data_IF_944984993968
#
_entry.id   IF_944984993968
#
_cell.length_a   1.000
_cell.length_b   1.000
_cell.length_c   1.000
_cell.angle_alpha   90.00
_cell.angle_beta   90.00
_cell.angle_gamma   90.00
#
_symmetry.space_group_name_H-M   'P 1'
#
loop_
_entity.id
_entity.type
_entity.pdbx_description
1 polymer ?
#
# COMPACT_ATOMS: atom_id res chain seq x y z
N UNK A 1 48.17 -15.62 6.96
CA UNK A 1 48.19 -13.45 8.27
C UNK A 1 48.47 -12.95 7.35
N UNK A 2 47.23 -12.22 6.78
CA UNK A 2 47.46 -10.47 6.30
C UNK A 2 46.32 -9.49 6.58
N UNK A 3 45.79 -9.40 7.58
CA UNK A 3 44.59 -8.14 7.91
C UNK A 3 44.90 -7.07 6.88
N UNK A 4 43.42 -7.21 5.93
CA UNK A 4 43.52 -5.72 5.27
C UNK A 4 42.19 -4.83 6.54
N UNK A 5 42.57 -4.08 6.77
CA UNK A 5 42.02 -3.17 7.70
C UNK A 5 41.15 -2.21 6.63
N UNK A 6 39.79 -1.69 6.44
CA UNK A 6 39.30 -1.25 5.97
C UNK A 6 39.19 0.34 6.86
N UNK A 7 39.53 1.20 6.21
CA UNK A 7 39.43 2.59 6.61
C UNK A 7 37.82 2.89 6.52
N UNK A 8 37.49 3.31 7.63
CA UNK A 8 36.25 4.01 6.95
C UNK A 8 37.21 5.73 7.61
N UNK A 9 36.26 6.16 6.15
CA UNK A 9 36.34 7.66 5.81
C UNK A 9 35.40 8.18 6.61
N UNK A 10 35.56 9.00 7.46
CA UNK A 10 34.23 9.51 8.11
C UNK A 10 34.45 11.59 7.35
N UNK A 11 33.86 11.70 6.48
CA UNK A 11 33.75 13.32 6.18
C UNK A 11 33.12 13.80 7.15
N UNK A 12 33.43 14.63 8.28
CA UNK A 12 32.84 15.44 8.68
C UNK A 12 33.29 16.82 8.18
N UNK A 13 32.20 17.22 7.65
CA UNK A 13 31.94 18.62 6.94
C UNK A 13 31.59 19.46 8.17
N UNK A 14 32.65 20.40 8.64
CA UNK A 14 32.25 21.56 9.68
C UNK A 14 31.72 22.66 8.89
N UNK A 15 30.37 22.58 9.17
CA UNK A 15 29.59 24.29 8.74
C UNK A 15 30.03 25.21 9.84
N UNK A 16 30.53 26.24 9.50
CA UNK A 16 30.61 27.64 10.24
C UNK A 16 29.29 28.30 10.34
N UNK A 17 28.95 28.47 12.35
CA UNK A 17 27.93 29.11 12.36
C UNK A 17 27.62 30.55 12.20
N UNK A 18 26.78 31.17 12.34
CA UNK A 18 26.14 32.27 12.54
C UNK A 18 26.07 33.08 11.13
N UNK A 19 24.99 33.35 10.65
CA UNK A 19 24.33 34.55 10.05
C UNK A 19 22.90 34.18 10.41
N UNK A 20 22.77 35.35 11.33
CA UNK A 20 20.97 35.69 11.74
C UNK A 20 20.54 36.33 10.70
N UNK A 21 19.47 35.41 10.85
CA UNK A 21 18.21 35.73 9.75
C UNK A 21 16.81 36.88 10.79
N UNK A 22 16.89 38.06 10.22
CA UNK A 22 16.09 38.89 10.77
C UNK A 22 15.01 38.81 11.02
N UNK A 23 14.00 39.05 12.04
CA UNK A 23 12.75 39.00 12.21
C UNK A 23 12.18 40.06 11.28
N UNK A 24 10.67 39.82 10.37
CA UNK A 24 10.18 41.10 10.20
C UNK A 24 9.39 41.62 11.46
N UNK A 25 9.67 42.28 11.92
CA UNK A 25 8.38 43.16 12.73
C UNK A 25 7.99 44.51 11.92
N UNK A 26 6.89 44.08 11.67
CA UNK A 26 5.67 44.88 10.86
C UNK A 26 6.00 46.31 10.24
N UNK A 27 5.62 46.56 8.89
CA UNK A 27 4.88 47.79 8.72
C UNK A 27 3.66 47.56 7.91
N UNK A 28 2.34 48.10 8.73
CA UNK A 28 1.11 47.82 7.87
C UNK A 28 1.29 48.96 6.32
N UNK A 29 1.21 49.24 5.17
CA UNK A 29 1.11 50.35 4.63
C UNK A 29 0.82 49.06 2.86
N UNK A 30 -0.09 50.16 1.69
CA UNK A 30 -0.61 49.72 0.74
C UNK A 30 -0.69 48.12 0.48
N UNK A 31 -1.63 48.01 -0.47
CA UNK A 31 -1.94 47.15 -0.90
C UNK A 31 -1.46 47.48 -2.48
N UNK A 32 -0.62 46.18 -3.09
CA UNK A 32 0.17 46.16 -3.67
C UNK A 32 -0.89 45.24 -4.91
N UNK A 33 -1.08 45.06 -6.70
CA UNK A 33 -2.35 43.96 -7.03
C UNK A 33 -1.54 42.69 -6.40
N UNK A 34 -2.40 42.04 -5.86
CA UNK A 34 -2.09 40.34 -5.83
C UNK A 34 -1.62 39.81 -7.28
N UNK A 35 -0.64 39.60 -7.34
CA UNK A 35 0.07 38.63 -8.86
C UNK A 35 -0.82 37.38 -8.59
N UNK A 36 -1.44 36.85 -9.83
CA UNK A 36 -2.16 35.84 -10.18
C UNK A 36 -1.46 34.88 -8.97
N UNK A 37 -2.20 34.26 -8.34
CA UNK A 37 -2.07 32.85 -7.62
C UNK A 37 -2.07 31.76 -8.57
N UNK A 38 -1.15 31.55 -8.97
CA UNK A 38 -0.50 30.34 -9.81
C UNK A 38 -1.13 29.45 -9.53
N UNK A 39 -2.30 29.05 -10.21
CA UNK A 39 -3.31 27.50 -10.15
C UNK A 39 -2.30 26.50 -9.99
N UNK A 40 -2.76 25.87 -8.74
CA UNK A 40 -1.91 24.97 -8.04
C UNK A 40 -2.44 23.74 -9.62
N UNK A 41 -1.10 23.42 -10.35
CA UNK A 41 -1.21 22.50 -11.44
C UNK A 41 -1.46 21.22 -10.81
N UNK A 42 -2.75 20.69 -12.05
CA UNK A 42 -3.13 19.34 -11.12
C UNK A 42 -1.99 18.51 -11.11
N UNK A 43 -2.05 17.66 -10.42
CA UNK A 43 -0.82 16.36 -10.72
C UNK A 43 -0.74 15.67 -11.47
N UNK A 44 -1.69 15.18 -12.36
CA UNK A 44 -1.20 15.07 -13.43
C UNK A 44 -0.92 15.60 -14.90
N UNK A 45 -0.54 17.00 -14.47
CA UNK A 45 0.04 17.67 -15.46
C UNK A 45 1.36 18.20 -15.14
N UNK A 46 2.09 17.43 -14.06
CA UNK A 46 3.62 18.02 -13.98
C UNK A 46 4.20 16.91 -14.62
N UNK A 47 4.92 17.67 -15.55
CA UNK A 47 5.90 17.36 -16.45
C UNK A 47 7.08 16.01 -16.33
N UNK A 48 7.04 15.81 -15.19
CA UNK A 48 7.95 13.75 -15.08
C UNK A 48 6.57 13.11 -15.00
N UNK A 49 5.24 13.32 -15.21
CA UNK A 49 4.55 12.53 -15.10
C UNK A 49 4.10 12.26 -16.98
N UNK A 50 4.49 13.09 -17.88
CA UNK A 50 4.41 13.54 -18.68
C UNK A 50 5.10 12.24 -20.06
N UNK A 51 6.16 12.29 -18.87
CA UNK A 51 7.70 12.12 -19.88
C UNK A 51 7.50 10.65 -20.42
N UNK A 52 6.75 9.75 -19.97
CA UNK A 52 6.90 8.38 -20.96
C UNK A 52 5.11 7.80 -20.81
N UNK A 53 4.57 7.82 -21.99
CA UNK A 53 3.65 7.14 -22.09
C UNK A 53 3.69 5.97 -22.67
N UNK A 54 4.79 5.01 -21.98
CA UNK A 54 5.10 3.94 -22.50
C UNK A 54 5.72 3.28 -21.60
N UNK A 55 5.52 1.86 -21.51
CA UNK A 55 6.01 1.23 -20.10
C UNK A 55 7.06 1.28 -19.45
N UNK A 56 7.44 1.85 -18.48
CA UNK A 56 9.10 1.88 -18.17
C UNK A 56 10.24 0.58 -18.22
N UNK A 57 11.13 0.76 -18.32
CA UNK A 57 11.71 0.16 -18.76
C UNK A 57 13.26 -0.10 -18.41
N UNK A 58 13.79 -1.23 -18.12
CA UNK A 58 15.04 -1.22 -17.36
C UNK A 58 16.24 -1.75 -18.92
N UNK A 59 16.78 -0.99 -19.08
CA UNK A 59 17.37 -0.59 -20.29
C UNK A 59 19.36 -1.10 -20.40
N UNK A 60 19.82 -0.87 -18.59
CA UNK A 60 20.85 -1.28 -18.44
C UNK A 60 21.61 -2.40 -18.10
N UNK A 61 23.22 -2.48 -17.94
CA UNK A 61 23.28 -4.33 -17.84
C UNK A 61 22.99 -5.32 -17.11
N UNK A 62 23.42 -6.00 -16.86
CA UNK A 62 22.91 -7.38 -16.12
C UNK A 62 22.40 -9.08 -16.25
N UNK A 63 21.49 -8.51 -17.50
CA UNK A 63 21.06 -9.68 -17.90
C UNK A 63 22.02 -11.14 -18.85
N UNK A 64 23.23 -10.34 -19.21
CA UNK A 64 24.06 -11.43 -19.46
C UNK A 64 24.59 -12.22 -18.45
N UNK A 65 24.44 -11.78 -16.89
CA UNK A 65 25.14 -12.47 -16.09
C UNK A 65 24.87 -14.09 -15.97
N UNK A 66 25.56 -14.80 -15.57
CA UNK A 66 25.15 -16.38 -15.68
C UNK A 66 24.39 -16.58 -14.51
N UNK A 67 23.65 -17.67 -14.52
CA UNK A 67 22.92 -17.37 -13.30
C UNK A 67 23.72 -18.96 -12.63
N UNK A 68 23.85 -17.96 -11.16
CA UNK A 68 24.90 -19.06 -9.80
C UNK A 68 24.48 -20.25 -9.65
N UNK A 69 25.00 -21.41 -9.21
CA UNK A 69 24.67 -22.23 -8.47
C UNK A 69 24.37 -22.07 -6.73
N UNK A 70 23.40 -22.02 -6.50
CA UNK A 70 22.67 -21.92 -4.90
C UNK A 70 22.20 -23.33 -4.61
N UNK A 71 22.07 -23.47 -3.27
CA UNK A 71 21.03 -24.57 -2.43
C UNK A 71 19.79 -24.19 -2.31
N UNK A 72 19.20 -22.95 -2.41
CA UNK A 72 17.73 -22.19 -2.39
C UNK A 72 18.10 -20.90 -2.91
N UNK A 73 16.32 -20.65 -3.33
CA UNK A 73 16.02 -19.10 -3.30
C UNK A 73 15.49 -18.44 -2.68
N UNK A 74 16.03 -17.68 -2.59
CA UNK A 74 15.71 -16.07 -1.58
C UNK A 74 14.89 -14.99 -2.20
N UNK A 75 13.57 -15.11 -1.47
CA UNK A 75 12.94 -14.23 -1.36
C UNK A 75 13.06 -13.11 -0.44
N UNK A 76 12.91 -12.13 -0.73
CA UNK A 76 13.27 -11.32 0.77
C UNK A 76 11.93 -11.28 0.47
N UNK A 77 11.08 -10.61 2.08
CA UNK A 77 10.47 -10.18 2.59
C UNK A 77 10.20 -8.48 3.58
N UNK A 78 9.66 -7.73 2.63
CA UNK A 78 9.86 -6.46 3.47
C UNK A 78 8.63 -6.15 4.19
N UNK A 79 7.98 -6.54 5.15
CA UNK A 79 6.91 -6.96 5.98
C UNK A 79 6.73 -7.15 7.34
N UNK A 80 6.16 -6.80 8.38
CA UNK A 80 6.03 -8.01 9.71
C UNK A 80 5.94 -9.70 8.91
N UNK A 81 6.84 -10.43 9.62
CA UNK A 81 7.15 -11.50 9.53
C UNK A 81 6.39 -12.66 10.40
N UNK A 82 4.95 -11.91 11.32
CA UNK A 82 4.23 -12.21 12.34
C UNK A 82 2.44 -12.55 11.43
N UNK A 83 2.26 -13.93 11.75
CA UNK A 83 0.72 -14.03 10.94
C UNK A 83 0.11 -13.13 11.93
N UNK A 84 0.56 -12.87 13.44
CA UNK A 84 -1.05 -12.34 14.05
C UNK A 84 -0.63 -10.64 14.74
N UNK A 85 0.26 -10.21 13.36
CA UNK A 85 0.18 -8.58 13.50
C UNK A 85 -0.89 -8.09 13.05
N UNK A 86 -1.47 -7.17 13.69
CA UNK A 86 -2.64 -6.63 13.94
C UNK A 86 -3.08 -5.79 12.70
N UNK A 87 -2.11 -5.46 11.74
CA UNK A 87 -2.60 -4.78 10.32
C UNK A 87 -1.95 -5.53 9.30
N UNK A 88 -1.17 -6.13 9.25
CA UNK A 88 -0.41 -6.66 7.76
C UNK A 88 -0.54 -8.47 8.01
N UNK A 89 -0.66 -8.78 9.20
CA UNK A 89 -0.49 -10.49 8.98
C UNK A 89 -0.95 -11.50 8.42
N UNK A 90 -2.42 -10.96 7.73
CA UNK A 90 -3.16 -11.60 7.11
C UNK A 90 -2.10 -11.41 5.47
N UNK A 91 -1.02 -10.44 5.19
CA UNK A 91 -0.26 -10.65 3.62
C UNK A 91 0.61 -11.46 4.09
N UNK A 92 1.04 -11.83 5.34
CA UNK A 92 1.87 -12.87 5.44
C UNK A 92 1.28 -14.75 5.29
N UNK A 93 0.42 -14.65 6.22
CA UNK A 93 -0.18 -15.46 6.45
C UNK A 93 -0.42 -16.08 4.68
N UNK A 94 -1.20 -15.38 4.32
CA UNK A 94 -1.32 -15.97 2.85
C UNK A 94 0.07 -16.39 1.81
N UNK A 95 1.49 -15.44 2.10
CA UNK A 95 2.65 -15.37 1.35
C UNK A 95 2.97 -16.99 1.78
N UNK A 96 2.73 -17.09 2.89
CA UNK A 96 3.01 -18.74 3.74
C UNK A 96 2.39 -19.61 3.30
N UNK A 97 1.18 -20.27 2.79
CA UNK A 97 0.48 -20.90 1.95
C UNK A 97 0.90 -20.87 0.14
N UNK A 98 1.69 -19.67 -0.40
CA UNK A 98 2.10 -19.71 -1.31
C UNK A 98 3.26 -20.55 -1.30
N UNK A 99 4.40 -19.68 -0.58
CA UNK A 99 5.46 -20.67 -0.43
C UNK A 99 5.12 -22.02 -0.30
N UNK A 100 4.44 -22.70 1.08
CA UNK A 100 4.63 -24.08 1.13
C UNK A 100 4.00 -24.68 -0.21
N UNK A 101 3.09 -24.60 -0.65
CA UNK A 101 2.58 -24.93 -2.14
C UNK A 101 3.92 -25.10 -3.54
N UNK A 102 4.51 -23.63 -3.33
CA UNK A 102 5.54 -23.80 -4.41
C UNK A 102 6.63 -24.69 -3.84
N UNK A 103 6.94 -24.89 -2.98
CA UNK A 103 8.28 -26.01 -2.34
C UNK A 103 7.29 -27.20 -2.46
N UNK A 104 6.48 -27.66 -2.01
CA UNK A 104 5.92 -28.75 -2.41
C UNK A 104 5.73 -29.30 -4.14
N UNK A 105 5.57 -28.57 -4.74
CA UNK A 105 5.64 -28.54 -6.30
C UNK A 105 6.97 -28.75 -7.03
N UNK A 106 7.83 -28.81 -6.03
CA UNK A 106 9.56 -28.74 -6.35
C UNK A 106 10.82 -27.32 -6.61
N UNK A 107 9.76 -26.31 -6.16
CA UNK A 107 10.31 -25.25 -6.04
C UNK A 107 11.20 -24.66 -7.33
N UNK A 108 12.36 -24.01 -7.16
CA UNK A 108 13.18 -23.91 -8.61
C UNK A 108 13.77 -24.81 -8.85
N UNK A 109 13.87 -25.38 -9.72
CA UNK A 109 14.42 -26.32 -10.25
C UNK A 109 14.90 -27.69 -9.35
N UNK A 110 14.28 -27.96 -8.20
CA UNK A 110 14.32 -28.95 -7.12
C UNK A 110 14.68 -28.08 -6.00
N UNK A 111 15.25 -26.60 -5.90
CA UNK A 111 15.82 -25.85 -5.01
C UNK A 111 14.71 -25.20 -4.16
N UNK A 112 14.85 -25.21 -2.74
CA UNK A 112 12.97 -24.67 -2.07
C UNK A 112 13.84 -23.43 -2.66
N UNK A 113 12.41 -22.12 -2.32
CA UNK A 113 12.43 -21.11 -2.06
C UNK A 113 12.60 -20.73 -0.32
N UNK A 114 13.19 -19.91 -0.06
CA UNK A 114 12.45 -19.18 1.28
C UNK A 114 12.29 -17.63 1.36
N UNK A 115 11.51 -17.70 1.95
CA UNK A 115 10.91 -16.55 2.32
C UNK A 115 11.54 -15.31 3.60
N UNK A 116 12.52 -14.71 3.30
CA UNK A 116 13.53 -13.78 4.55
C UNK A 116 12.68 -12.72 4.83
N UNK A 117 11.71 -12.89 5.55
CA UNK A 117 11.27 -11.52 6.55
C UNK A 117 12.57 -10.34 7.03
N UNK A 118 12.22 -9.31 6.46
CA UNK A 118 12.52 -7.95 7.89
C UNK A 118 11.58 -6.87 7.63
N UNK A 119 11.97 -6.33 9.09
CA UNK A 119 10.20 -5.48 9.49
C UNK A 119 11.32 -4.60 10.30
N UNK A 120 11.23 -3.18 10.41
CA UNK A 120 10.76 -2.58 11.73
C UNK A 120 9.85 -1.89 12.42
N UNK A 121 9.07 -2.03 13.73
CA UNK A 121 7.97 -0.69 13.40
C UNK A 121 8.19 0.66 13.82
N UNK A 122 9.27 1.15 12.76
CA UNK A 122 10.09 2.37 12.52
C UNK A 122 10.36 2.45 11.65
N UNK A 123 9.88 2.33 10.38
CA UNK A 123 10.38 2.12 9.20
C UNK A 123 11.13 2.79 8.51
N UNK A 124 10.72 4.41 8.83
CA UNK A 124 12.02 5.49 8.57
C UNK A 124 13.11 5.56 9.43
N UNK A 125 12.86 4.78 10.41
CA UNK A 125 14.87 4.69 11.06
C UNK A 125 15.31 3.40 10.63
N UNK A 126 14.52 2.24 10.18
CA UNK A 126 15.54 1.18 9.73
C UNK A 126 15.45 0.63 8.67
N UNK A 127 14.13 1.07 7.83
CA UNK A 127 13.07 -0.09 6.71
C UNK A 127 14.68 -0.14 5.33
N UNK A 128 15.37 0.76 5.02
CA UNK A 128 16.06 1.11 4.05
C UNK A 128 17.90 0.54 4.19
N UNK A 129 17.85 -0.21 5.72
CA UNK A 129 18.87 -0.91 5.99
C UNK A 129 18.36 -2.23 6.63
N UNK A 130 16.98 -2.53 6.63
CA UNK A 130 16.53 -3.82 6.41
C UNK A 130 15.98 -4.36 5.12
N UNK A 131 15.69 -3.66 3.84
CA UNK A 131 15.87 -4.17 2.88
C UNK A 131 17.17 -4.54 2.11
N UNK A 132 18.33 -3.77 2.60
CA UNK A 132 19.72 -3.63 1.96
C UNK A 132 20.23 -4.82 2.16
N UNK A 133 19.74 -5.26 3.38
CA UNK A 133 20.20 -5.99 4.56
C UNK A 133 19.56 -7.69 3.38
N UNK A 134 18.63 -7.36 3.26
CA UNK A 134 17.49 -8.63 2.25
C UNK A 134 18.37 -8.67 0.83
N UNK A 135 18.80 -8.13 0.35
CA UNK A 135 19.47 -7.37 -0.87
C UNK A 135 20.60 -8.29 -0.92
N UNK A 136 21.76 -7.46 -0.15
CA UNK A 136 23.12 -7.73 -0.05
C UNK A 136 23.94 -8.38 0.71
N UNK A 137 23.32 -9.17 2.08
CA UNK A 137 23.81 -9.86 3.18
C UNK A 137 22.55 -11.25 2.49
N UNK A 138 21.24 -11.53 2.57
CA UNK A 138 20.39 -12.14 2.35
C UNK A 138 20.84 -13.22 0.85
N UNK A 139 20.95 -12.44 0.05
CA UNK A 139 21.04 -12.28 -1.45
C UNK A 139 19.81 -12.72 -1.98
N UNK A 140 18.85 -11.84 -1.73
CA UNK A 140 17.26 -12.19 -2.36
C UNK A 140 17.52 -11.68 -3.66
N UNK A 141 16.69 -12.59 -4.32
CA UNK A 141 16.33 -12.52 -5.86
C UNK A 141 15.50 -11.04 -5.68
N UNK A 142 14.68 -11.31 -5.57
CA UNK A 142 13.51 -10.25 -5.35
C UNK A 142 12.97 -9.94 -4.02
N UNK A 143 12.64 -8.66 -3.69
CA UNK A 143 11.60 -8.38 -2.60
C UNK A 143 10.65 -8.24 -2.80
N UNK A 144 9.57 -8.98 -2.08
CA UNK A 144 8.62 -9.23 -1.85
C UNK A 144 7.68 -8.11 -0.89
N UNK A 145 7.31 -6.48 -0.88
CA UNK A 145 6.76 -5.90 0.39
C UNK A 145 6.96 -4.27 0.21
N UNK A 146 7.12 -3.51 0.92
CA UNK A 146 6.30 -2.29 0.91
C UNK A 146 4.43 -3.08 1.20
N UNK A 147 4.37 -3.33 2.39
CA UNK A 147 3.01 -4.01 2.64
C UNK A 147 2.12 -2.39 2.91
N UNK A 148 2.76 -1.25 2.61
CA UNK A 148 1.66 0.00 2.91
C UNK A 148 2.96 0.88 1.52
N UNK A 149 1.90 2.61 1.84
CA UNK A 149 3.03 3.43 0.99
C UNK A 149 4.44 3.89 1.50
N UNK A 150 4.30 4.23 2.93
CA UNK A 150 5.61 4.60 3.65
C UNK A 150 6.78 3.21 3.19
N UNK A 151 6.11 2.30 3.41
CA UNK A 151 7.36 1.55 3.41
C UNK A 151 7.94 1.20 1.28
N UNK A 152 6.90 1.01 1.10
CA UNK A 152 7.04 1.01 -0.35
C UNK A 152 8.17 2.45 -0.76
N UNK A 153 7.80 3.49 -0.04
CA UNK A 153 9.27 4.80 -0.48
C UNK A 153 10.50 4.10 -0.08
N UNK A 154 10.43 3.56 0.89
CA UNK A 154 11.49 3.11 1.49
C UNK A 154 12.35 2.69 0.38
N UNK A 155 11.22 1.41 0.09
CA UNK A 155 12.04 0.35 -0.84
C UNK A 155 12.54 0.44 -2.11
N UNK A 156 11.79 1.23 -2.47
CA UNK A 156 11.30 1.65 -3.91
C UNK A 156 12.94 2.44 -4.46
N UNK A 157 13.29 3.58 -3.74
CA UNK A 157 14.77 4.06 -3.65
C UNK A 157 16.28 2.74 -3.33
N UNK A 158 16.01 1.73 -2.65
CA UNK A 158 17.49 0.74 -3.05
C UNK A 158 16.99 0.28 -4.12
N UNK A 159 15.73 -0.42 -4.58
CA UNK A 159 14.97 -1.26 -5.83
C UNK A 159 16.20 -0.57 -7.09
N UNK A 160 15.96 0.80 -7.03
CA UNK A 160 16.28 1.76 -7.65
C UNK A 160 17.62 1.29 -8.47
N UNK A 161 18.53 1.65 -6.79
CA UNK A 161 20.22 1.90 -6.77
C UNK A 161 20.38 0.79 -7.15
N UNK A 162 19.85 -0.91 -6.68
CA UNK A 162 20.48 -2.32 -6.59
C UNK A 162 19.77 -2.93 -7.62
N UNK A 163 19.02 -2.42 -8.13
CA UNK A 163 18.49 -3.35 -9.43
C UNK A 163 18.02 -4.58 -9.21
N UNK A 164 16.69 -4.43 -8.26
CA UNK A 164 15.82 -5.98 -8.02
C UNK A 164 14.61 -5.55 -8.02
N UNK A 165 13.83 -6.57 -8.56
CA UNK A 165 12.30 -6.42 -8.58
C UNK A 165 11.95 -6.24 -7.10
N UNK A 166 10.86 -4.73 -7.07
CA UNK A 166 10.41 -4.63 -5.67
C UNK A 166 8.46 -5.05 -6.31
N UNK A 167 8.07 -5.80 -5.52
CA UNK A 167 6.37 -6.19 -5.66
C UNK A 167 5.86 -5.68 -4.35
N UNK A 168 5.31 -4.50 -4.83
CA UNK A 168 4.42 -4.47 -2.85
C UNK A 168 2.73 -4.88 -3.44
N UNK A 169 2.28 -5.76 -2.58
CA UNK A 169 1.44 -7.05 -2.11
C UNK A 169 0.72 -5.79 -1.65
N UNK A 170 0.57 -4.42 -1.39
CA UNK A 170 -0.42 -3.81 -0.34
C UNK A 170 -0.66 -2.10 -0.63
N UNK A 171 0.66 -1.59 -0.86
CA UNK A 171 0.27 0.07 -1.18
C UNK A 171 -0.39 0.27 -2.34
N UNK A 172 -1.36 1.10 -1.44
CA UNK A 172 -2.44 2.18 -2.83
C UNK A 172 -2.00 3.49 -3.12
N UNK A 173 -0.79 3.65 -2.53
CA UNK A 173 -0.27 5.19 -2.43
C UNK A 173 0.45 5.43 -4.58
N UNK A 174 -0.26 5.82 -4.39
CA UNK A 174 0.47 6.53 -6.00
C UNK A 174 1.84 7.41 -6.25
N UNK A 175 1.65 7.62 -4.87
CA UNK A 175 3.23 8.78 -5.18
C UNK A 175 4.18 7.79 -4.91
N UNK A 176 4.44 6.60 -4.79
CA UNK A 176 5.28 5.63 -4.95
C UNK A 176 5.82 5.89 -6.46
N UNK A 177 4.17 5.08 -7.28
CA UNK A 177 4.59 5.40 -8.67
C UNK A 177 5.01 6.30 -9.49
N UNK A 178 4.73 7.57 -8.79
CA UNK A 178 5.44 9.12 -9.62
C UNK A 178 6.81 9.29 -9.51
N UNK A 179 7.93 8.23 -8.76
CA UNK A 179 9.23 8.03 -8.45
C UNK A 179 9.70 7.17 -9.73
N UNK A 180 8.49 7.04 -11.00
CA UNK A 180 9.28 6.58 -11.99
C UNK A 180 10.56 5.57 -12.12
N UNK A 181 10.00 4.05 -11.31
CA UNK A 181 11.20 3.65 -10.85
C UNK A 181 10.81 2.42 -11.32
N UNK A 182 11.97 1.44 -12.02
CA UNK A 182 11.32 0.30 -13.84
C UNK A 182 11.33 -1.14 -12.65
N UNK A 183 11.54 -0.70 -11.42
CA UNK A 183 11.93 -1.78 -10.73
C UNK A 183 10.83 -1.99 -9.30
N UNK A 184 9.81 -1.20 -9.57
CA UNK A 184 8.53 -1.16 -8.64
C UNK A 184 7.06 -1.90 -9.44
N UNK A 185 6.39 -2.92 -9.14
CA UNK A 185 5.00 -3.46 -9.23
C UNK A 185 4.66 -3.11 -8.05
N UNK A 186 2.84 -3.32 -8.39
CA UNK A 186 2.25 -2.69 -7.11
C UNK A 186 0.85 -3.73 -7.90
N UNK A 187 0.34 -4.84 -6.39
CA UNK A 187 -0.59 -5.67 -6.71
C UNK A 187 -1.85 -4.83 -6.68
N UNK A 188 -2.00 -3.77 -5.39
CA UNK A 188 -3.38 -3.03 -4.95
C UNK A 188 -3.41 -2.14 -6.27
N UNK A 189 -4.85 -1.92 -6.62
CA UNK A 189 -5.30 -0.99 -7.67
C UNK A 189 -4.85 0.73 -6.08
N UNK A 190 -4.42 1.56 -6.92
CA UNK A 190 -4.27 3.05 -6.15
C UNK A 190 -5.51 3.46 -5.74
N UNK A 191 -5.39 4.46 -4.82
CA UNK A 191 -6.31 5.01 -4.11
C UNK A 191 -7.29 6.24 -5.00
N UNK A 192 -6.43 6.36 -6.08
CA UNK A 192 -7.12 7.54 -7.05
C UNK A 192 -8.09 6.55 -7.84
N UNK A 193 -7.52 5.34 -7.83
CA UNK A 193 -8.22 4.51 -8.80
C UNK A 193 -9.84 4.14 -8.46
N UNK A 194 -9.59 4.16 -6.97
CA UNK A 194 -11.26 3.71 -5.68
C UNK A 194 -11.73 5.07 -5.39
N UNK A 195 -11.19 6.45 -5.59
CA UNK A 195 -12.23 7.79 -4.76
C UNK A 195 -13.38 7.79 -5.40
N UNK A 196 -13.03 7.94 -6.66
CA UNK A 196 -14.60 8.09 -7.39
C UNK A 196 -15.53 7.41 -7.06
N UNK A 197 -15.60 6.08 -6.77
CA UNK A 197 -16.64 4.90 -6.62
C UNK A 197 -17.01 5.33 -5.27
N UNK A 198 -15.78 5.56 -3.92
CA UNK A 198 -16.29 6.24 -2.93
C UNK A 198 -17.29 7.69 -2.84
N UNK A 199 -16.71 8.72 -3.98
CA UNK A 199 -17.28 9.72 -3.88
C UNK A 199 -18.39 9.45 -4.60
N UNK A 200 -19.06 8.34 -5.15
CA UNK A 200 -20.21 7.71 -5.48
C UNK A 200 -21.03 6.98 -4.76
N UNK A 201 -20.93 6.62 -3.59
CA UNK A 201 -21.00 6.01 -2.59
C UNK A 201 -21.41 7.12 -1.40
N UNK A 202 -21.01 8.22 -1.31
CA UNK A 202 -20.91 9.32 -0.56
C UNK A 202 -22.23 9.98 -1.23
N UNK A 203 -22.73 10.39 -2.48
CA UNK A 203 -23.27 11.07 -3.12
C UNK A 203 -24.70 10.53 -2.77
N UNK A 204 -24.50 9.18 -3.01
CA UNK A 204 -26.04 8.56 -2.41
C UNK A 204 -26.42 8.01 -1.55
N UNK A 205 -25.47 7.69 -0.83
CA UNK A 205 -26.31 7.82 0.74
C UNK A 205 -26.18 9.30 1.22
N UNK A 206 -25.42 10.18 1.25
CA UNK A 206 -25.77 11.55 2.13
C UNK A 206 -27.28 11.98 1.27
N UNK A 207 -27.56 11.83 -0.37
CA UNK A 207 -28.90 12.50 -0.63
C UNK A 207 -29.05 14.13 -0.62
N UNK A 208 -28.23 14.44 -0.93
CA UNK A 208 -27.77 16.14 -0.48
C UNK A 208 -27.99 16.43 1.16
N UNK A 209 -27.22 15.68 1.68
CA UNK A 209 -27.18 15.98 3.23
C UNK A 209 -26.11 15.92 3.58
N UNK A 210 -25.19 16.65 5.09
CA UNK A 210 -23.96 16.61 5.04
C UNK A 210 -23.43 15.33 6.11
N UNK A 211 -22.06 15.42 5.13
CA UNK A 211 -21.52 14.15 5.47
C UNK A 211 -19.65 14.92 5.87
N UNK A 212 -19.67 14.30 6.98
CA UNK A 212 -17.68 14.25 7.54
C UNK A 212 -16.94 13.37 7.11
N UNK A 213 -15.92 13.42 6.87
CA UNK A 213 -14.83 12.95 6.98
C UNK A 213 -13.84 12.95 7.75
N UNK A 214 -13.14 11.80 8.29
CA UNK A 214 -12.03 11.83 9.25
C UNK A 214 -11.04 11.08 8.67
N UNK A 215 -10.00 11.69 8.55
CA UNK A 215 -8.84 10.97 8.32
C UNK A 215 -7.88 11.24 9.46
N UNK A 216 -6.85 9.56 9.50
CA UNK A 216 -5.54 9.70 10.24
C UNK A 216 -4.41 10.74 9.69
N UNK A 217 -2.93 10.79 10.35
CA UNK A 217 -2.35 12.02 9.76
C UNK A 217 -1.32 11.32 9.51
N UNK A 218 -1.29 9.62 9.57
CA UNK A 218 -0.28 9.07 8.55
C UNK A 218 -0.28 9.52 6.85
N UNK A 219 1.23 8.86 6.65
CA UNK A 219 1.59 8.92 5.26
C UNK A 219 0.46 8.35 4.57
N UNK A 220 0.25 7.69 4.72
CA UNK A 220 -1.16 6.57 3.88
C UNK A 220 -2.29 7.00 3.37
N UNK A 221 -2.19 7.46 4.90
CA UNK A 221 -3.99 7.99 5.10
C UNK A 221 -4.23 9.34 4.50
N UNK A 222 -2.67 10.55 4.65
CA UNK A 222 -2.51 11.55 3.38
C UNK A 222 -2.73 11.89 2.59
N UNK A 223 -1.84 10.55 2.02
CA UNK A 223 -1.92 9.92 0.36
C UNK A 223 -3.44 10.27 -0.10
N UNK A 224 -4.16 8.96 0.54
CA UNK A 224 -5.41 8.76 0.24
C UNK A 224 -6.89 9.73 0.59
N UNK A 225 -6.47 10.75 1.82
CA UNK A 225 -7.10 11.88 2.03
C UNK A 225 -7.47 12.86 0.49
N UNK A 226 -6.09 13.41 0.23
CA UNK A 226 -5.91 13.94 -1.20
C UNK A 226 -6.89 13.50 -2.46
N UNK A 227 -6.82 12.31 -2.47
CA UNK A 227 -7.13 11.00 -3.70
C UNK A 227 -8.84 11.51 -3.13
N UNK A 228 -9.09 11.04 -2.45
CA UNK A 228 -10.36 11.22 -2.19
C UNK A 228 -11.73 12.23 -2.16
N UNK A 229 -10.61 14.00 -1.45
CA UNK A 229 -10.87 15.17 -1.86
C UNK A 229 -11.38 15.82 -3.23
N UNK A 230 -10.02 15.25 -4.18
CA UNK A 230 -10.19 15.62 -5.47
C UNK A 230 -11.53 14.73 -6.07
N UNK A 231 -11.99 13.66 -5.88
CA UNK A 231 -12.75 12.88 -6.27
C UNK A 231 -14.47 13.38 -5.79
N UNK A 232 -14.16 13.59 -4.58
CA UNK A 232 -15.21 14.08 -4.01
C UNK A 232 -15.90 15.72 -4.98
N UNK A 233 -14.53 16.81 -5.21
CA UNK A 233 -14.59 17.77 -5.66
C UNK A 233 -14.58 17.74 -7.30
N UNK A 234 -14.40 16.89 -7.93
CA UNK A 234 -14.61 16.79 -9.42
C UNK A 234 -16.58 16.34 -9.40
N UNK A 235 -17.42 16.06 -8.14
CA UNK A 235 -18.65 15.82 -8.39
C UNK A 235 -19.09 17.19 -7.48
N UNK A 236 -18.38 17.84 -7.28
CA UNK A 236 -19.04 19.01 -6.27
C UNK A 236 -19.65 18.84 -4.61
N UNK A 237 -18.88 17.69 -4.36
CA UNK A 237 -19.89 17.16 -2.98
C UNK A 237 -18.81 17.60 -2.00
N UNK A 238 -18.89 18.83 -1.39
CA UNK A 238 -18.18 19.93 -0.50
C UNK A 238 -18.68 19.03 0.90
N UNK A 239 -17.65 18.37 1.75
CA UNK A 239 -17.55 18.11 3.21
C UNK A 239 -18.00 18.64 4.14
N UNK A 240 -19.19 18.67 5.19
CA UNK A 240 -19.40 19.24 6.03
C UNK A 240 -18.61 20.00 7.12
N UNK A 241 -17.65 19.02 7.68
CA UNK A 241 -16.29 19.31 7.97
C UNK A 241 -15.27 17.90 7.74
N UNK A 242 -13.92 17.99 7.61
CA UNK A 242 -12.93 17.01 7.31
C UNK A 242 -12.41 17.75 9.33
N UNK A 243 -11.75 16.30 9.70
CA UNK A 243 -11.67 16.00 10.69
C UNK A 243 -9.91 15.17 10.47
N UNK A 244 -9.01 15.80 11.10
CA UNK A 244 -8.15 15.16 10.98
C UNK A 244 -7.05 14.88 12.07
N UNK A 245 -6.75 13.58 12.33
CA UNK A 245 -6.56 12.89 14.28
C UNK A 245 -5.20 12.20 14.01
N UNK A 246 -4.32 12.22 15.31
CA UNK A 246 -2.89 11.73 15.08
C UNK A 246 -3.31 9.75 15.02
N UNK A 247 -2.84 9.40 14.50
CA UNK A 247 -2.83 7.97 14.16
C UNK A 247 -1.94 6.85 15.38
N UNK A 248 -0.84 7.99 16.02
CA UNK A 248 -1.03 7.13 17.18
C UNK A 248 -1.63 8.08 18.74
N UNK A 249 -2.52 6.98 19.07
CA UNK A 249 -3.11 7.46 20.68
C UNK A 249 -4.28 8.36 20.54
N UNK A 250 -5.34 8.16 19.79
CA UNK A 250 -5.84 8.68 19.17
C UNK A 250 -7.21 9.17 19.98
N UNK A 251 -7.99 9.91 20.90
CA UNK A 251 -9.05 10.35 21.49
C UNK A 251 -10.37 9.93 20.70
N UNK A 252 -10.67 8.47 20.27
CA UNK A 252 -11.72 8.20 19.46
C UNK A 252 -13.49 8.50 20.16
N UNK A 253 -13.56 8.72 21.78
CA UNK A 253 -14.31 8.83 22.17
C UNK A 253 -14.54 10.79 21.77
N UNK A 254 -13.86 11.42 22.38
CA UNK A 254 -14.07 12.87 21.67
C UNK A 254 -14.47 13.66 20.22
N UNK A 255 -13.44 12.69 19.32
CA UNK A 255 -13.85 12.29 18.08
C UNK A 255 -15.53 12.07 17.60
N UNK A 256 -15.70 11.36 18.32
CA UNK A 256 -16.88 10.60 18.17
C UNK A 256 -18.16 11.47 18.20
N UNK A 257 -17.87 11.96 20.04
CA UNK A 257 -18.36 12.83 20.42
C UNK A 257 -18.80 14.69 19.45
N UNK A 258 -17.47 14.97 19.14
CA UNK A 258 -17.37 16.02 17.94
C UNK A 258 -18.47 15.60 16.80
N UNK A 259 -18.53 14.81 16.42
CA UNK A 259 -19.35 14.13 15.39
C UNK A 259 -20.44 14.11 15.36
N UNK A 260 -21.09 13.93 16.17
CA UNK A 260 -22.45 13.57 16.95
C UNK A 260 -23.21 15.24 16.76
N UNK A 261 -22.56 15.92 17.37
CA UNK A 261 -22.81 17.40 17.08
C UNK A 261 -23.08 18.19 15.94
N UNK A 262 -22.24 17.55 14.87
CA UNK A 262 -22.37 18.02 13.37
C UNK A 262 -23.72 17.43 12.40
N UNK A 263 -24.33 16.27 13.42
CA UNK A 263 -25.01 15.05 12.61
C UNK A 263 -25.05 14.95 10.91
N UNK A 264 -23.79 14.20 11.04
CA UNK A 264 -23.82 13.88 9.25
C UNK A 264 -24.14 12.78 9.23
N UNK A 265 -24.98 12.61 7.93
CA UNK A 265 -25.83 11.40 7.41
C UNK A 265 -24.76 10.58 6.86
N UNK A 266 -23.84 11.09 6.25
CA UNK A 266 -22.67 10.07 6.00
C UNK A 266 -21.02 10.29 6.62
N UNK A 267 -20.07 9.01 7.50
CA UNK A 267 -19.18 9.31 7.51
C UNK A 267 -18.06 8.58 6.42
N UNK A 268 -16.80 9.38 6.17
CA UNK A 268 -15.82 9.06 5.47
C UNK A 268 -14.77 9.30 6.26
N UNK A 269 -14.33 7.52 6.09
CA UNK A 269 -13.40 7.09 7.37
C UNK A 269 -11.81 6.75 6.43
N UNK A 270 -10.31 7.86 6.42
CA UNK A 270 -9.38 7.28 6.13
C UNK A 270 -8.44 7.00 7.05
N UNK A 271 -7.90 5.63 7.20
CA UNK A 271 -6.79 5.46 7.76
C UNK A 271 -6.63 4.16 7.78
N UNK A 272 -5.40 3.61 8.74
CA UNK A 272 -5.12 2.14 8.83
C UNK A 272 -6.09 0.96 9.16
N UNK A 273 -6.13 0.19 8.31
CA UNK A 273 -7.76 -0.79 9.01
C UNK A 273 -7.66 -0.82 10.34
N UNK A 274 -6.92 -1.28 11.18
CA UNK A 274 -7.34 -1.19 13.06
C UNK A 274 -7.45 0.16 13.22
N UNK A 275 -7.03 0.96 12.97
CA UNK A 275 -7.24 2.26 13.43
C UNK A 275 -8.70 2.55 12.86
N UNK A 276 -9.00 2.57 11.70
CA UNK A 276 -10.56 2.31 11.18
C UNK A 276 -11.13 1.85 11.82
N UNK A 277 -11.14 0.37 12.27
CA UNK A 277 -11.99 -0.18 13.06
C UNK A 277 -12.43 0.10 14.55
N UNK A 278 -11.54 0.66 15.26
CA UNK A 278 -11.34 1.19 16.32
C UNK A 278 -12.24 2.64 16.64
N UNK A 279 -11.94 3.54 15.07
CA UNK A 279 -13.17 4.60 15.42
C UNK A 279 -14.26 4.24 14.70
N UNK A 280 -14.53 3.55 14.02
CA UNK A 280 -15.89 3.43 13.63
C UNK A 280 -16.65 2.12 14.90
N UNK A 281 -15.68 1.41 15.95
CA UNK A 281 -16.35 1.08 17.09
C UNK A 281 -16.73 2.17 17.79
N UNK A 282 -15.71 2.87 18.14
CA UNK A 282 -16.09 4.36 18.88
C UNK A 282 -17.51 5.26 18.08
N UNK A 283 -16.94 5.48 17.45
CA UNK A 283 -18.75 6.02 16.71
C UNK A 283 -20.24 5.68 16.94
N UNK A 284 -20.16 3.98 16.61
CA UNK A 284 -21.21 3.22 16.94
C UNK A 284 -21.55 3.15 18.34
N UNK A 285 -20.46 3.17 19.35
CA UNK A 285 -21.04 3.04 20.58
C UNK A 285 -21.22 4.44 21.06
N UNK A 286 -21.09 5.59 20.70
CA UNK A 286 -21.65 6.86 20.78
C UNK A 286 -23.17 6.81 20.52
N UNK A 287 -23.97 5.86 19.92
CA UNK A 287 -25.04 5.45 19.32
C UNK A 287 -25.54 6.39 17.66
N UNK A 288 -24.05 6.55 17.40
CA UNK A 288 -24.72 6.87 15.82
C UNK A 288 -24.44 5.91 14.75
N UNK A 289 -25.84 6.03 13.88
CA UNK A 289 -25.96 4.79 13.23
C UNK A 289 -26.43 5.08 11.65
N UNK A 290 -25.69 6.12 10.72
CA UNK A 290 -25.06 6.69 10.16
C UNK A 290 -24.66 5.58 8.78
N UNK A 291 -24.42 6.19 7.59
CA UNK A 291 -23.59 5.40 6.70
C UNK A 291 -22.21 6.03 6.94
N UNK A 292 -21.26 4.72 6.68
CA UNK A 292 -20.27 4.54 7.22
C UNK A 292 -19.53 4.14 5.11
N UNK A 293 -18.19 5.28 5.01
CA UNK A 293 -18.30 4.74 3.77
C UNK A 293 -15.96 4.84 3.91
N UNK A 294 -15.40 4.02 3.16
CA UNK A 294 -14.51 3.87 2.91
C UNK A 294 -13.59 3.56 1.95
N UNK A 295 -12.06 3.32 2.16
CA UNK A 295 -11.41 2.81 0.74
C UNK A 295 -11.06 1.35 1.16
N UNK A 296 -10.21 0.96 0.41
CA UNK A 296 -9.46 -0.34 0.11
C UNK A 296 -9.33 -1.03 1.92
N UNK A 297 -8.88 -0.17 2.91
CA UNK A 297 -8.58 -0.11 4.25
C UNK A 297 -9.50 -1.01 5.44
N UNK A 298 -10.59 -0.35 5.04
CA UNK A 298 -12.25 -0.85 5.54
C UNK A 298 -12.58 -2.22 5.12
N UNK A 299 -12.04 -2.58 3.32
CA UNK A 299 -12.50 -3.87 3.24
C UNK A 299 -11.50 -5.12 3.94
N UNK A 300 -10.75 -4.85 4.83
CA UNK A 300 -9.66 -5.73 5.41
C UNK A 300 -10.43 -6.35 6.40
N UNK A 301 -10.06 -8.05 6.93
CA UNK A 301 -10.12 -8.50 7.91
C UNK A 301 -9.49 -7.80 9.18
N UNK A 302 -8.67 -6.85 9.18
CA UNK A 302 -8.00 -6.39 10.13
C UNK A 302 -8.90 -4.81 10.43
N UNK A 303 -9.60 -4.19 9.73
CA UNK A 303 -10.85 -3.69 9.84
C UNK A 303 -11.67 -4.34 11.19
N UNK A 304 -12.16 -4.93 10.41
CA UNK A 304 -13.35 -6.02 11.10
C UNK A 304 -13.42 -6.70 12.23
N UNK A 305 -11.95 -7.29 12.33
CA UNK A 305 -11.48 -7.50 13.99
C UNK A 305 -11.26 -6.55 15.04
N UNK A 306 -10.82 -5.29 14.76
CA UNK A 306 -10.56 -4.39 15.20
C UNK A 306 -12.03 -3.18 15.56
N UNK A 307 -13.17 -3.45 14.57
CA UNK A 307 -14.64 -3.09 15.20
C UNK A 307 -15.41 -3.88 15.56
N UNK A 308 -15.38 -4.85 15.52
CA UNK A 308 -15.98 -6.32 15.83
C UNK A 308 -17.59 -5.90 15.25
N UNK A 309 -18.56 -6.03 15.73
CA UNK A 309 -20.06 -5.91 15.55
C UNK A 309 -20.27 -4.25 14.91
N UNK A 310 -19.38 -3.24 15.05
CA UNK A 310 -19.57 -2.14 14.73
C UNK A 310 -19.15 -1.89 12.86
N UNK A 311 -18.75 -2.80 12.37
CA UNK A 311 -18.31 -3.36 10.86
C UNK A 311 -19.72 -3.06 10.45
N UNK A 312 -20.66 -3.98 10.58
CA UNK A 312 -22.00 -4.44 10.13
C UNK A 312 -22.42 -2.80 9.34
N UNK A 313 -23.22 -2.75 8.29
CA UNK A 313 -23.47 -1.79 7.36
C UNK A 313 -22.12 -0.94 6.53
N UNK A 314 -21.04 -1.20 7.30
CA UNK A 314 -19.69 -0.53 6.10
C UNK A 314 -19.81 -0.94 4.85
N UNK A 315 -19.44 0.30 4.45
CA UNK A 315 -19.35 0.26 2.52
C UNK A 315 -17.93 0.56 2.24
N UNK A 316 -17.17 -0.69 1.74
CA UNK A 316 -15.59 -0.53 1.71
C UNK A 316 -15.97 -1.06 0.01
N UNK A 317 -14.44 -1.63 0.05
CA UNK A 317 -13.99 -1.81 -2.00
C UNK A 317 -13.09 -3.39 -1.66
N UNK A 318 -13.56 -4.12 -2.23
CA UNK A 318 -12.96 -5.23 -3.03
C UNK A 318 -12.59 -5.77 -4.09
N UNK A 319 -11.41 -6.41 -4.41
CA UNK A 319 -11.37 -7.00 -6.10
C UNK A 319 -12.88 -7.23 -6.97
N UNK A 320 -12.75 -6.75 -8.03
CA UNK A 320 -14.23 -7.08 -8.72
C UNK A 320 -14.59 -8.81 -9.00
N UNK A 321 -13.55 -9.53 -8.99
CA UNK A 321 -14.07 -11.10 -9.03
C UNK A 321 -13.25 -11.73 -8.26
N UNK A 322 -13.71 -13.10 -8.08
CA UNK A 322 -12.80 -13.91 -7.19
C UNK A 322 -11.74 -14.60 -8.79
N UNK A 323 -10.23 -14.67 -8.86
CA UNK A 323 -9.92 -15.21 -9.86
C UNK A 323 -10.18 -16.73 -9.72
N UNK A 324 -9.23 -17.13 -10.61
CA UNK A 324 -9.39 -18.86 -10.75
C UNK A 324 -8.55 -19.43 -9.58
N UNK A 325 -9.20 -20.55 -8.83
CA UNK A 325 -7.84 -21.08 -7.78
C UNK A 325 -8.59 -20.64 -6.78
N UNK A 326 -9.78 -19.68 -6.02
CA UNK A 326 -9.97 -18.89 -5.13
C UNK A 326 -10.23 -19.57 -3.85
N UNK A 327 -11.30 -20.66 -4.45
CA UNK A 327 -11.88 -21.81 -3.78
C UNK A 327 -10.65 -22.39 -3.19
N UNK A 328 -9.85 -23.22 -4.06
CA UNK A 328 -9.04 -24.02 -3.27
C UNK A 328 -8.17 -22.97 -2.34
N UNK A 329 -7.40 -22.04 -2.82
CA UNK A 329 -6.64 -20.83 -1.00
C UNK A 329 -7.50 -20.59 -0.43
N UNK A 330 -8.99 -20.29 -0.83
CA UNK A 330 -9.85 -20.22 0.66
C UNK A 330 -9.98 -21.06 1.92
N UNK A 331 -10.24 -22.48 0.96
CA UNK A 331 -10.17 -23.59 1.85
C UNK A 331 -9.21 -24.02 2.51
N UNK A 332 -7.64 -23.66 1.76
CA UNK A 332 -6.16 -24.00 2.59
C UNK A 332 -5.70 -23.25 3.72
N UNK A 333 -6.46 -21.56 3.33
CA UNK A 333 -6.48 -20.67 4.61
C UNK A 333 -6.95 -20.59 5.58
N UNK A 334 -8.48 -21.28 5.02
CA UNK A 334 -9.50 -21.55 6.53
C UNK A 334 -8.83 -22.61 7.02
N UNK A 335 -8.26 -23.57 6.91
CA UNK A 335 -7.88 -24.53 7.27
C UNK A 335 -6.79 -24.51 7.82
N UNK A 336 -6.11 -23.80 7.59
CA UNK A 336 -4.38 -23.52 8.05
C UNK A 336 -4.69 -22.06 9.45
N UNK A 337 -5.55 -21.13 9.29
CA UNK A 337 -5.59 -20.12 10.20
C UNK A 337 -6.74 -20.39 10.79
N UNK A 338 -7.90 -20.80 10.43
CA UNK A 338 -9.44 -21.09 11.03
C UNK A 338 -10.47 -20.15 11.01
N UNK A 339 -9.84 -18.96 9.53
CA UNK A 339 -10.77 -18.04 9.52
C UNK A 339 -10.67 -17.76 7.92
N UNK A 340 -11.81 -16.84 7.30
CA UNK A 340 -11.61 -16.84 5.91
C UNK A 340 -10.89 -16.30 5.13
N UNK A 341 -10.29 -16.38 4.43
CA UNK A 341 -9.19 -14.92 3.66
C UNK A 341 -9.97 -13.96 3.27
N UNK A 342 -8.94 -12.54 3.69
CA UNK A 342 -9.43 -11.48 2.66
C UNK A 342 -8.81 -11.07 1.52
N UNK A 343 -8.71 -9.87 0.68
CA UNK A 343 -7.79 -9.34 -0.46
C UNK A 343 -6.09 -9.25 0.41
N UNK A 344 -6.18 -8.78 1.39
CA UNK A 344 -4.54 -8.98 1.83
C UNK A 344 -3.89 -10.45 2.33
N UNK A 345 -4.39 -11.55 2.66
CA UNK A 345 -4.22 -12.73 2.39
C UNK A 345 -3.58 -13.10 1.12
N UNK A 346 -5.05 -12.78 0.63
CA UNK A 346 -5.12 -12.86 -1.36
C UNK A 346 -3.59 -12.82 -2.05
N UNK A 347 -3.25 -10.92 -2.02
CA UNK A 347 -2.25 -10.64 -2.68
C UNK A 347 -1.11 -10.89 -1.90
N UNK A 348 -1.06 -11.02 -0.54
CA UNK A 348 0.36 -11.90 -0.22
C UNK A 348 0.89 -13.28 -0.84
N UNK A 349 -0.53 -14.33 -1.26
CA UNK A 349 -0.20 -15.17 -2.26
C UNK A 349 -0.11 -14.91 -3.30
N UNK A 350 -0.69 -13.88 -4.16
CA UNK A 350 -0.29 -14.24 -5.60
C UNK A 350 0.90 -13.37 -5.92
N UNK A 351 1.69 -12.72 -4.69
CA UNK A 351 2.95 -11.65 -4.76
C UNK A 351 3.75 -13.06 -4.64
N UNK A 352 3.67 -13.92 -3.97
CA UNK A 352 4.86 -15.02 -3.81
C UNK A 352 4.86 -15.94 -4.90
N UNK A 353 3.68 -15.94 -5.43
CA UNK A 353 3.36 -17.15 -6.91
C UNK A 353 3.62 -16.73 -8.10
N UNK A 354 3.61 -15.27 -8.00
CA UNK A 354 4.00 -14.34 -9.35
C UNK A 354 5.43 -14.18 -9.54
N UNK A 355 6.25 -14.06 -8.43
CA UNK A 355 7.68 -13.87 -8.40
C UNK A 355 8.36 -15.11 -8.45
N UNK A 356 7.65 -16.62 -7.77
CA UNK A 356 7.83 -17.86 -8.05
C UNK A 356 7.84 -18.34 -9.63
N UNK A 357 6.85 -17.47 -10.53
CA UNK A 357 6.38 -17.66 -11.58
C UNK A 357 7.99 -16.93 -12.33
N UNK A 358 8.08 -15.36 -12.03
CA UNK A 358 8.83 -14.84 -12.71
C UNK A 358 10.37 -15.48 -12.58
N UNK A 359 10.94 -16.17 -11.28
CA UNK A 359 11.96 -16.76 -11.26
C UNK A 359 12.03 -17.52 -12.43
N UNK A 360 10.75 -18.71 -12.40
CA UNK A 360 11.01 -20.03 -13.54
C UNK A 360 11.28 -19.43 -14.50
N UNK A 361 10.55 -18.29 -15.39
CA UNK A 361 11.01 -18.10 -16.52
C UNK A 361 12.11 -17.73 -17.14
N UNK A 362 12.36 -16.72 -15.77
CA UNK A 362 14.04 -15.62 -15.81
C UNK A 362 15.40 -16.39 -15.55
N UNK A 363 15.07 -17.26 -14.82
CA UNK A 363 16.19 -18.03 -14.28
C UNK A 363 16.56 -16.85 -13.41
N UNK A 364 17.75 -17.32 -12.30
CA UNK A 364 18.21 -16.47 -11.05
C UNK A 364 19.27 -15.31 -11.17
N UNK A 365 18.41 -14.33 -11.85
CA UNK A 365 19.23 -12.77 -12.49
C UNK A 365 17.95 -12.05 -12.60
N UNK A 366 18.57 -11.11 -11.30
CA UNK A 366 17.71 -9.79 -11.43
C UNK A 366 17.03 -8.82 -12.09
N UNK A 367 17.38 -8.35 -13.23
CA UNK A 367 17.13 -7.88 -14.47
C UNK A 367 16.43 -8.87 -15.71
N UNK A 368 16.70 -9.86 -15.51
CA UNK A 368 15.66 -10.92 -15.91
C UNK A 368 14.22 -11.09 -15.71
N UNK A 369 14.18 -11.67 -14.08
CA UNK A 369 13.11 -11.32 -13.05
C UNK A 369 11.84 -10.55 -12.95
N UNK A 370 12.77 -8.99 -13.38
CA UNK A 370 12.04 -7.64 -13.20
C UNK A 370 11.21 -8.06 -14.83
N UNK A 371 12.13 -8.53 -15.60
CA UNK A 371 11.68 -8.28 -17.40
C UNK A 371 10.26 -9.46 -17.16
N UNK A 372 10.86 -10.49 -16.86
CA UNK A 372 9.18 -11.49 -16.67
C UNK A 372 8.60 -11.01 -15.84
N UNK A 373 8.23 -10.54 -14.62
CA UNK A 373 7.45 -10.19 -14.28
C UNK A 373 6.40 -9.34 -15.45
N UNK A 374 6.64 -8.86 -16.13
CA UNK A 374 6.23 -7.44 -16.92
C UNK A 374 5.34 -8.22 -17.96
N UNK A 375 6.43 -9.47 -18.53
CA UNK A 375 5.63 -10.45 -19.53
C UNK A 375 4.96 -10.91 -18.80
N UNK A 376 4.73 -11.18 -17.81
CA UNK A 376 3.46 -12.33 -17.15
C UNK A 376 2.41 -11.90 -17.14
N UNK A 377 1.99 -10.28 -17.76
CA UNK A 377 0.86 -9.49 -17.31
C UNK A 377 0.27 -9.90 -18.99
N UNK A 378 -1.06 -9.92 -18.88
CA UNK A 378 -2.50 -10.08 -18.01
C UNK A 378 -2.13 -11.70 -17.10
N UNK A 379 -1.95 -11.54 -15.53
CA UNK A 379 -0.95 -13.01 -14.71
C UNK A 379 -2.40 -12.97 -13.63
N UNK A 380 -3.20 -14.60 -13.84
CA UNK A 380 -4.11 -14.95 -13.32
C UNK A 380 -3.82 -15.26 -11.76
N UNK A 381 -4.37 -14.20 -10.67
CA UNK A 381 -4.50 -14.61 -9.43
C UNK A 381 -5.80 -14.88 -8.70
N UNK A 382 -5.46 -15.53 -7.51
CA UNK A 382 -6.97 -15.85 -7.15
C UNK A 382 -7.46 -14.53 -6.10
N UNK A 383 -6.95 -13.42 -6.23
CA UNK A 383 -7.34 -11.85 -5.78
C UNK A 383 -8.04 -11.34 -7.45
N UNK A 384 -7.94 -12.05 -8.58
CA UNK A 384 -7.98 -11.18 -9.81
C UNK A 384 -6.76 -11.30 -10.81
N UNK A 385 -7.55 -10.60 -11.86
CA UNK A 385 -6.41 -10.60 -12.65
C UNK A 385 -5.21 -9.55 -12.35
N UNK A 386 -4.07 -9.98 -12.35
CA UNK A 386 -3.02 -8.82 -12.54
C UNK A 386 -3.10 -8.44 -13.93
N UNK A 387 -2.92 -7.15 -14.03
CA UNK A 387 -2.62 -6.70 -15.31
C UNK A 387 -1.99 -4.91 -15.40
N UNK A 388 -0.88 -4.84 -15.52
CA UNK A 388 0.22 -3.63 -15.22
C UNK A 388 0.21 -2.60 -16.13
N UNK A 389 -0.24 -1.68 -15.32
CA UNK A 389 -0.36 -0.45 -16.24
C UNK A 389 1.03 -0.08 -16.63
N UNK A 390 1.34 1.43 -17.44
CA UNK A 390 2.20 1.87 -17.73
C UNK A 390 3.28 2.56 -16.80
N UNK A 391 2.62 2.08 -15.52
CA UNK A 391 4.18 2.44 -14.10
C UNK A 391 4.20 1.30 -13.64
N UNK A 392 3.57 0.20 -13.70
CA UNK A 392 3.75 -1.33 -13.31
C UNK A 392 2.61 -1.48 -11.86
N UNK A 393 1.43 -0.59 -12.32
CA UNK A 393 0.72 -0.90 -10.98
C UNK A 393 -0.63 -1.80 -11.79
N UNK A 394 -1.18 -2.63 -10.82
CA UNK A 394 -2.22 -3.27 -11.62
C UNK A 394 -3.54 -2.18 -11.53
N UNK A 395 -4.05 -2.66 -12.72
CA UNK A 395 -5.74 -1.97 -13.08
C UNK A 395 -6.86 -2.38 -13.32
N UNK A 396 -6.81 -3.74 -12.52
CA UNK A 396 -7.87 -4.35 -12.31
C UNK A 396 -9.11 -3.71 -11.15
N UNK A 397 -10.00 -3.92 -11.43
CA UNK A 397 -11.31 -3.17 -11.35
C UNK A 397 -11.46 -3.66 -9.44
N UNK A 398 -11.92 -2.59 -8.89
CA UNK A 398 -12.84 -2.76 -7.43
C UNK A 398 -14.03 -2.59 -7.47
N UNK A 399 -14.81 -3.76 -6.92
CA UNK A 399 -16.54 -3.55 -6.86
C UNK A 399 -16.53 -2.79 -5.66
N UNK A 400 -17.99 -2.35 -5.12
CA UNK A 400 -18.39 -2.18 -3.80
C UNK A 400 -19.10 -3.41 -3.33
N UNK A 401 -18.36 -3.17 -1.76
CA UNK A 401 -18.80 -4.17 -0.78
C UNK A 401 -19.43 -3.98 0.41
N UNK A 402 -19.86 -4.29 1.25
CA UNK A 402 -20.80 -4.07 2.69
C UNK A 402 -20.25 -5.41 3.51
N UNK A 403 -20.44 -4.87 4.67
CA UNK A 403 -19.77 -6.01 5.41
C UNK A 403 -21.24 -6.21 6.34
N UNK A 404 -21.70 -7.51 6.41
CA UNK A 404 -22.94 -8.15 6.91
C UNK A 404 -22.18 -9.30 7.62
N UNK A 405 -22.85 -9.29 8.85
CA UNK A 405 -22.73 -10.77 9.72
C UNK A 405 -21.15 -11.13 9.68
N UNK A 406 -20.20 -9.61 9.66
CA UNK A 406 -18.72 -10.60 9.65
C UNK A 406 -17.95 -11.06 8.60
N UNK A 407 -18.85 -10.48 7.36
CA UNK A 407 -18.38 -10.71 6.07
C UNK A 407 -18.13 -9.80 5.12
N UNK A 408 -17.70 -9.35 4.08
CA UNK A 408 -17.58 -8.76 3.14
C UNK A 408 -17.92 -9.05 2.05
N UNK A 409 -19.29 -8.23 2.21
CA UNK A 409 -20.51 -9.29 0.64
C UNK A 409 -20.44 -7.73 -0.52
N UNK A 410 -20.10 -8.47 -1.31
CA UNK A 410 -20.02 -7.38 -2.73
C UNK A 410 -21.53 -6.92 -2.68
N UNK A 411 -21.81 -5.72 -3.32
CA UNK A 411 -23.22 -5.13 -3.33
C UNK A 411 -23.54 -3.86 -4.66
N UNK A 412 -24.33 -4.50 -5.60
CA UNK A 412 -24.23 -3.79 -6.72
C UNK A 412 -24.59 -2.25 -6.86
#
# INVERSE_FOLDING_TARGET
MRGLALALVVVSALIPGDSGWPSPEGDAGAGGPSGPVQAEVPRGDKPYKQASPEPLEFRGAGREEPEPDVDEVVLGWFGPGDPDHPEFGDYWRGALIALDQENAAGGYRGKPLRLEPAWSESPWKAGVVDVARLVHERGAWAVIGGVDGTTTHLAVQLALKSHFLLLSPGSTDVTADDANVPWLFSLSPSDEAVSPAVADAVSEAASGGPFAVLASTDHDAHAALVSVRRALAAKRLPPASVVEFATADPDFPALAGSLLQERPRVLVVVAPSTVAGRLVAAVRGAGWTGTIVGGATLGRSAFARSAGEAADGVVAWAPAGAGNGWGAFASDFDGRWGEPPDEAAARGYDAVRLVAAAVRRAGLNRARIRDAIRELSPWPGVCGRVRWNARGRNDDLVRRARWTGGRLVPVD
#
